data_IF_018796306114
#
_entry.id   IF_018796306114
#
_cell.length_a   1.000
_cell.length_b   1.000
_cell.length_c   1.000
_cell.angle_alpha   90.00
_cell.angle_beta   90.00
_cell.angle_gamma   90.00
#
_symmetry.space_group_name_H-M   'P 1'
#
loop_
_entity.id
_entity.type
_entity.pdbx_description
1 polymer ?
#
# COMPACT_ATOMS: atom_id res chain seq x y z
N UNK A 1 -3.75 -2.27 19.35
CA UNK A 1 -2.35 -1.79 19.46
C UNK A 1 -1.69 -0.89 20.12
N UNK A 2 -0.30 -1.29 20.99
CA UNK A 2 0.08 -0.61 22.00
C UNK A 2 1.09 0.11 21.30
N UNK A 3 1.44 0.92 21.33
CA UNK A 3 2.16 2.15 20.78
C UNK A 3 3.40 1.74 22.58
N UNK A 4 4.86 1.46 22.20
CA UNK A 4 5.82 0.99 23.32
C UNK A 4 6.64 2.76 23.39
N UNK A 5 7.16 2.86 22.22
CA UNK A 5 7.81 3.91 21.88
C UNK A 5 7.29 4.57 20.80
N UNK A 6 7.79 5.95 20.58
CA UNK A 6 7.17 6.97 19.03
C UNK A 6 8.31 7.74 19.32
N UNK A 7 8.81 8.76 18.09
CA UNK A 7 9.34 9.97 17.86
C UNK A 7 9.33 10.22 16.78
N UNK A 8 9.25 11.68 16.51
CA UNK A 8 9.56 12.48 15.26
C UNK A 8 10.40 13.43 15.22
N UNK A 9 11.44 13.41 13.79
CA UNK A 9 12.39 14.45 13.92
C UNK A 9 11.49 14.88 12.17
N UNK A 10 12.06 16.57 12.69
CA UNK A 10 12.02 17.19 11.24
C UNK A 10 13.04 17.42 10.96
N UNK A 11 12.77 17.02 9.36
CA UNK A 11 13.99 17.41 7.85
C UNK A 11 13.20 18.71 7.22
N UNK A 12 13.29 19.96 7.41
CA UNK A 12 12.60 21.15 6.97
C UNK A 12 14.06 21.54 5.94
N UNK A 13 14.11 21.05 4.15
CA UNK A 13 14.84 21.24 4.00
C UNK A 13 14.49 23.01 2.69
N UNK A 14 13.37 23.49 3.15
CA UNK A 14 12.71 24.70 2.56
C UNK A 14 13.26 25.57 3.19
N UNK A 15 13.69 25.50 4.70
CA UNK A 15 14.32 26.37 5.73
C UNK A 15 15.58 26.01 5.82
N UNK A 16 15.94 25.09 5.45
CA UNK A 16 17.38 24.51 6.28
C UNK A 16 17.42 24.25 7.42
N UNK A 17 16.69 23.54 7.99
CA UNK A 17 16.51 23.53 9.45
C UNK A 17 16.13 21.38 9.69
N UNK A 18 17.01 21.35 9.99
CA UNK A 18 16.67 19.66 10.72
C UNK A 18 16.60 19.43 12.16
N UNK A 19 15.75 18.85 12.47
CA UNK A 19 15.82 18.64 14.30
C UNK A 19 15.44 17.45 14.26
N UNK A 20 16.44 16.93 15.17
CA UNK A 20 16.63 15.18 15.36
C UNK A 20 16.33 15.65 16.91
N UNK A 21 14.65 14.70 17.15
CA UNK A 21 14.54 14.55 18.67
C UNK A 21 14.74 14.14 19.20
N UNK A 22 15.54 14.26 20.84
CA UNK A 22 15.73 13.62 21.90
C UNK A 22 14.89 13.49 22.69
N UNK A 23 13.95 13.50 22.82
CA UNK A 23 12.74 13.00 23.55
C UNK A 23 11.73 12.37 22.42
N UNK A 24 11.06 10.79 23.05
CA UNK A 24 9.95 10.76 22.79
C UNK A 24 8.77 11.38 22.86
N UNK A 25 7.99 10.90 21.80
CA UNK A 25 6.52 11.86 21.61
C UNK A 25 6.12 11.37 23.03
N UNK A 26 4.34 12.38 23.38
CA UNK A 26 4.00 12.14 24.78
C UNK A 26 2.57 11.35 24.30
N UNK A 27 2.92 10.01 24.29
CA UNK A 27 1.80 9.26 23.70
C UNK A 27 0.39 8.94 24.99
N UNK A 28 0.65 9.34 25.61
CA UNK A 28 -0.41 9.89 26.46
C UNK A 28 -1.25 10.70 26.61
N UNK A 29 -1.04 11.84 25.59
CA UNK A 29 -1.79 12.86 24.92
C UNK A 29 -2.60 12.01 23.82
N UNK A 30 -3.96 12.09 23.63
CA UNK A 30 -4.94 11.56 23.07
C UNK A 30 -4.77 12.13 21.67
N UNK A 31 -4.30 13.41 21.74
CA UNK A 31 -4.10 13.65 19.96
C UNK A 31 -3.17 12.86 19.61
N UNK A 32 -1.64 12.99 20.10
CA UNK A 32 -0.66 12.07 19.40
C UNK A 32 -1.01 10.74 19.43
N UNK A 33 -1.33 10.17 20.50
CA UNK A 33 -1.56 8.55 20.25
C UNK A 33 -2.28 8.11 19.19
N UNK A 34 -3.56 9.14 19.17
CA UNK A 34 -4.60 8.85 17.86
C UNK A 34 -3.98 8.89 16.24
N UNK A 35 -2.71 10.15 16.31
CA UNK A 35 -2.56 10.60 14.88
C UNK A 35 -0.96 8.91 14.90
N UNK A 36 -0.19 8.51 15.69
CA UNK A 36 0.77 7.83 16.14
C UNK A 36 -0.30 6.36 15.12
N UNK A 37 -0.95 5.96 16.49
CA UNK A 37 -1.84 4.57 15.87
C UNK A 37 -2.74 4.23 14.69
N UNK A 38 -3.12 6.06 14.22
CA UNK A 38 -4.39 5.31 13.02
C UNK A 38 -3.02 5.22 11.77
N UNK A 39 -1.85 6.09 11.72
CA UNK A 39 -0.79 6.13 10.64
C UNK A 39 -0.32 4.32 10.68
N UNK A 40 0.25 4.40 11.93
CA UNK A 40 0.99 2.52 12.07
C UNK A 40 -0.22 1.14 12.02
N UNK A 41 -1.82 1.69 12.21
CA UNK A 41 -2.81 0.94 11.84
C UNK A 41 -2.63 0.59 9.95
N UNK A 42 -2.71 1.77 10.01
CA UNK A 42 -2.82 1.99 8.08
C UNK A 42 -1.76 1.33 7.48
N UNK A 43 -0.68 1.05 7.67
CA UNK A 43 1.07 0.62 7.48
C UNK A 43 1.05 -0.48 7.33
N UNK A 44 0.44 -1.36 8.59
CA UNK A 44 0.31 -2.32 9.35
C UNK A 44 -0.69 -3.05 7.78
N UNK A 45 -1.73 -2.98 8.04
CA UNK A 45 -2.61 -3.46 6.97
C UNK A 45 -2.93 -2.50 5.73
N UNK A 46 -1.99 -2.09 4.93
CA UNK A 46 -1.91 -1.66 3.50
C UNK A 46 -1.60 -3.10 2.44
N UNK A 47 -2.43 -2.69 1.67
CA UNK A 47 -2.17 -3.92 0.73
C UNK A 47 -1.35 -3.17 -0.72
N UNK A 48 -0.78 -2.26 -0.28
CA UNK A 48 0.82 -1.66 -1.02
C UNK A 48 1.97 -2.46 -0.56
N UNK A 49 1.77 -3.07 0.62
CA UNK A 49 2.70 -3.27 0.98
C UNK A 49 4.19 -4.47 0.11
N UNK A 50 5.00 -4.13 -0.20
CA UNK A 50 5.96 -4.87 -0.61
C UNK A 50 6.75 -6.07 0.23
N UNK A 51 7.03 -6.71 0.51
CA UNK A 51 7.19 -7.40 1.24
C UNK A 51 8.76 -7.61 1.17
N UNK A 52 10.02 -8.09 2.01
CA UNK A 52 11.18 -8.52 1.70
C UNK A 52 11.80 -8.58 3.31
N UNK A 53 13.06 -8.98 2.69
CA UNK A 53 14.01 -9.37 3.97
C UNK A 53 15.29 -8.76 3.72
N UNK A 54 15.79 -8.92 4.69
CA UNK A 54 16.87 -7.94 5.06
C UNK A 54 18.23 -8.59 4.31
N UNK A 55 19.17 -8.40 3.08
CA UNK A 55 20.23 -8.92 3.09
C UNK A 55 20.88 -9.24 4.21
N UNK A 56 21.56 -10.28 3.99
CA UNK A 56 22.98 -11.13 4.86
C UNK A 56 23.95 -9.77 5.64
N UNK A 57 24.52 -8.54 4.36
CA UNK A 57 25.42 -7.61 4.86
C UNK A 57 24.47 -6.69 5.25
N UNK A 58 23.02 -6.43 5.60
CA UNK A 58 22.43 -5.14 5.90
C UNK A 58 22.59 -4.67 7.20
N UNK A 59 23.53 -3.59 6.85
CA UNK A 59 24.15 -2.66 8.33
C UNK A 59 22.45 -2.16 9.62
N UNK A 60 21.54 -1.82 8.62
CA UNK A 60 20.36 -1.42 9.28
C UNK A 60 19.65 -2.83 10.11
N UNK A 61 19.75 -3.80 9.54
CA UNK A 61 18.83 -5.27 9.51
C UNK A 61 19.95 -5.44 10.91
N UNK A 62 21.25 -5.32 11.13
CA UNK A 62 21.81 -5.78 12.51
C UNK A 62 21.50 -4.92 13.47
N UNK A 63 21.55 -3.39 13.47
CA UNK A 63 20.84 -2.32 14.31
C UNK A 63 19.69 -2.61 15.33
N UNK A 64 18.96 -3.27 14.34
CA UNK A 64 17.61 -3.11 14.23
C UNK A 64 17.55 -4.33 15.35
N UNK A 65 17.93 -5.54 14.71
CA UNK A 65 18.36 -7.17 15.53
C UNK A 65 18.70 -6.41 17.49
N UNK A 66 19.78 -5.60 17.24
CA UNK A 66 20.34 -5.11 18.40
C UNK A 66 19.71 -4.37 19.33
N UNK A 67 19.05 -2.98 18.62
CA UNK A 67 17.42 -2.91 19.41
C UNK A 67 16.42 -4.03 20.00
N UNK A 68 15.89 -4.92 19.21
CA UNK A 68 15.60 -5.84 19.72
C UNK A 68 15.79 -6.84 21.03
N UNK A 69 16.91 -6.70 20.91
CA UNK A 69 17.70 -7.47 22.16
C UNK A 69 18.00 -6.91 22.99
N UNK A 70 17.70 -5.31 22.84
CA UNK A 70 18.10 -4.37 24.39
C UNK A 70 19.98 -3.98 24.40
N UNK A 71 20.20 -4.17 23.34
CA UNK A 71 21.65 -3.97 23.35
C UNK A 71 21.74 -2.23 22.43
N UNK A 72 20.39 -1.69 22.23
CA UNK A 72 20.65 -0.04 21.69
C UNK A 72 19.72 0.59 22.23
N UNK A 73 19.69 1.46 22.61
CA UNK A 73 18.84 2.58 22.86
C UNK A 73 17.37 3.22 21.55
N UNK A 74 16.17 3.24 21.52
CA UNK A 74 15.23 3.72 20.63
C UNK A 74 16.00 4.92 19.88
N UNK A 75 16.13 6.26 21.27
CA UNK A 75 16.22 7.27 21.00
C UNK A 75 17.59 7.41 19.84
N UNK A 76 18.54 6.65 20.06
CA UNK A 76 19.89 6.59 19.16
C UNK A 76 19.12 5.96 18.09
N UNK A 77 18.42 4.87 17.85
CA UNK A 77 18.37 4.54 16.87
C UNK A 77 17.90 5.34 15.91
N UNK A 78 16.70 5.83 16.37
CA UNK A 78 15.74 7.01 15.90
C UNK A 78 16.65 7.82 15.45
N UNK A 79 17.52 8.50 16.02
CA UNK A 79 18.05 9.89 15.08
C UNK A 79 19.55 9.32 14.11
N UNK A 80 20.00 8.00 14.33
CA UNK A 80 20.95 7.43 13.49
C UNK A 80 19.85 7.25 11.60
N UNK A 81 18.71 6.71 11.94
CA UNK A 81 17.76 6.53 11.03
C UNK A 81 16.97 8.03 10.41
N UNK A 82 17.02 8.91 11.04
CA UNK A 82 16.73 10.43 10.47
C UNK A 82 18.08 10.89 9.84
N UNK A 83 18.98 10.68 10.55
CA UNK A 83 20.30 11.35 9.54
C UNK A 83 20.40 11.13 8.67
N UNK A 84 20.52 9.48 8.45
CA UNK A 84 20.44 8.71 7.37
C UNK A 84 19.54 9.51 6.18
N UNK A 85 18.47 9.53 6.39
CA UNK A 85 17.68 9.54 5.63
C UNK A 85 17.74 11.11 5.34
N UNK A 86 17.92 11.94 5.88
CA UNK A 86 18.95 13.35 5.56
C UNK A 86 19.57 13.57 5.06
N UNK A 87 21.06 13.02 5.02
CA UNK A 87 21.69 12.66 4.40
C UNK A 87 21.85 12.11 2.53
N UNK A 88 20.81 11.20 2.79
CA UNK A 88 20.30 10.66 1.33
C UNK A 88 19.48 11.68 0.70
N UNK A 89 18.29 12.45 1.46
CA UNK A 89 18.01 13.42 0.84
C UNK A 89 18.05 14.69 -0.06
N UNK A 90 19.36 14.89 1.06
CA UNK A 90 20.23 16.13 0.50
C UNK A 90 20.74 15.94 -0.74
N UNK A 91 20.70 14.16 -1.31
CA UNK A 91 21.50 14.25 -2.39
C UNK A 91 20.71 14.37 -3.33
N UNK A 92 19.56 14.62 -3.31
CA UNK A 92 18.06 14.47 -4.03
C UNK A 92 18.14 15.53 -5.49
N UNK A 93 17.89 15.61 -6.50
CA UNK A 93 17.41 16.83 -7.35
C UNK A 93 16.64 17.86 -6.53
N UNK A 94 15.50 16.98 -6.08
CA UNK A 94 14.41 17.70 -5.56
C UNK A 94 14.58 17.53 -3.93
N UNK A 95 15.24 17.89 -2.85
CA UNK A 95 15.15 17.36 -1.68
C UNK A 95 13.62 18.27 -1.19
N UNK A 96 13.16 16.97 -0.79
CA UNK A 96 11.65 17.42 0.13
C UNK A 96 11.36 17.37 1.38
N UNK A 97 10.63 18.57 2.08
CA UNK A 97 10.70 18.36 3.29
C UNK A 97 9.88 17.58 4.08
N UNK A 98 10.07 16.94 4.70
CA UNK A 98 9.48 15.40 5.34
C UNK A 98 9.51 15.33 6.90
N UNK A 99 8.73 14.50 7.45
CA UNK A 99 9.29 14.19 9.13
C UNK A 99 9.12 12.88 9.31
N UNK A 100 10.28 12.26 10.40
CA UNK A 100 10.55 11.09 10.13
C UNK A 100 10.08 10.36 11.78
N UNK A 101 8.75 9.87 11.27
CA UNK A 101 8.32 8.68 12.28
C UNK A 101 9.05 8.14 12.72
N UNK A 102 9.47 7.57 13.95
CA UNK A 102 9.78 6.44 14.15
C UNK A 102 9.19 5.73 15.38
N UNK A 103 8.80 4.44 15.20
CA UNK A 103 8.04 3.80 16.41
C UNK A 103 8.17 2.26 16.37
N UNK A 104 7.77 2.20 17.76
CA UNK A 104 7.93 0.55 18.52
C UNK A 104 6.53 0.17 18.61
N UNK A 105 5.66 -0.43 18.74
CA UNK A 105 4.24 -0.86 18.76
C UNK A 105 4.03 -2.70 18.73
N UNK A 106 3.19 -2.18 19.52
CA UNK A 106 2.43 -4.48 19.87
C UNK A 106 1.22 -4.07 18.87
N UNK A 107 1.00 -5.09 17.68
CA UNK A 107 -0.49 -5.26 16.77
C UNK A 107 -0.95 -5.44 17.55
N UNK A 108 -2.59 -5.61 17.64
CA UNK A 108 -4.22 -6.04 18.09
C UNK A 108 -4.01 -7.77 18.37
N UNK A 109 -2.82 -8.63 17.80
CA UNK A 109 -2.34 -9.91 17.91
C UNK A 109 -1.10 -10.01 19.11
N UNK A 110 -0.59 -8.87 19.53
CA UNK A 110 0.53 -8.78 20.72
C UNK A 110 2.29 -9.31 19.58
N UNK A 111 1.97 -9.42 18.10
CA UNK A 111 3.05 -8.87 17.89
C UNK A 111 3.29 -7.84 17.98
N UNK A 112 5.25 -7.88 18.16
CA UNK A 112 6.30 -6.23 18.37
C UNK A 112 6.66 -6.23 17.09
N UNK A 113 6.52 -4.44 16.82
CA UNK A 113 6.90 -4.16 15.75
C UNK A 113 7.58 -2.90 15.24
N UNK A 114 8.54 -2.63 14.42
CA UNK A 114 9.40 -1.36 13.99
C UNK A 114 9.04 -0.90 12.92
N UNK A 115 8.54 0.53 13.20
CA UNK A 115 7.78 1.35 12.21
C UNK A 115 8.92 2.52 11.97
N UNK A 116 9.22 3.25 10.81
CA UNK A 116 10.04 4.37 9.79
C UNK A 116 9.09 5.03 8.96
N UNK A 117 8.34 5.99 9.09
CA UNK A 117 7.10 6.70 8.28
C UNK A 117 8.05 7.83 7.56
N UNK A 118 8.14 8.01 6.78
CA UNK A 118 8.14 9.60 6.27
C UNK A 118 7.24 10.39 5.81
N UNK A 119 6.75 11.62 6.67
CA UNK A 119 5.97 12.37 6.68
C UNK A 119 5.82 13.38 5.66
N UNK A 120 5.56 13.64 4.39
CA UNK A 120 5.79 14.39 3.54
C UNK A 120 4.80 15.45 4.10
N UNK A 121 5.89 16.89 4.13
CA UNK A 121 4.88 18.08 4.48
C UNK A 121 4.37 18.80 4.11
N UNK A 122 3.07 19.47 4.39
CA UNK A 122 2.32 19.83 3.23
C UNK A 122 1.56 21.41 3.31
N UNK A 123 0.99 22.04 2.57
CA UNK A 123 1.38 23.50 3.23
C UNK A 123 -0.72 23.85 3.33
N UNK A 124 -0.82 24.85 4.25
CA UNK A 124 -2.31 24.81 4.42
C UNK A 124 -2.34 25.97 4.67
N UNK A 125 -3.53 26.71 4.48
CA UNK A 125 -3.91 28.48 4.99
C UNK A 125 -4.84 28.16 5.68
N UNK A 126 -4.59 29.03 6.80
CA UNK A 126 -5.46 29.26 8.06
C UNK A 126 -5.77 30.98 8.20
N UNK A 127 -6.68 30.52 9.09
CA UNK A 127 -7.35 32.29 9.27
C UNK A 127 -6.73 32.67 10.48
N UNK A 128 -5.99 33.94 10.67
CA UNK A 128 -5.15 35.09 11.51
C UNK A 128 -6.22 35.61 12.10
N UNK A 129 -6.50 35.76 13.35
CA UNK A 129 -7.47 36.70 14.17
C UNK A 129 -6.45 38.02 14.80
N UNK A 130 -6.79 38.98 13.89
CA UNK A 130 -5.51 40.14 14.45
C UNK A 130 -6.38 41.40 15.17
N UNK A 131 -5.69 41.94 15.68
CA UNK A 131 -6.49 43.43 16.17
C UNK A 131 -5.66 44.43 16.09
N UNK A 132 -5.89 45.55 15.53
CA UNK A 132 -5.21 46.62 14.71
C UNK A 132 -5.94 48.01 15.19
N UNK A 133 -5.39 48.62 16.28
CA UNK A 133 -5.51 49.87 16.42
C UNK A 133 -7.23 49.45 17.26
N UNK A 134 -7.98 48.55 17.97
CA UNK A 134 -9.21 48.66 18.24
C UNK A 134 -9.83 47.57 17.23
N UNK A 135 -9.45 46.99 16.21
CA UNK A 135 -10.06 46.77 15.06
C UNK A 135 -9.92 45.48 14.93
N UNK A 136 -11.19 44.05 14.87
CA UNK A 136 -10.71 43.12 14.06
C UNK A 136 -10.64 42.48 12.75
N UNK A 137 -9.17 42.30 12.69
CA UNK A 137 -8.60 42.12 11.35
C UNK A 137 -8.44 40.36 11.15
N UNK A 138 -9.42 39.66 9.79
CA UNK A 138 -8.98 38.54 9.64
C UNK A 138 -8.25 38.12 8.38
N UNK A 139 -6.57 37.69 9.09
CA UNK A 139 -6.04 37.69 7.36
C UNK A 139 -5.60 36.01 7.49
N UNK A 140 -5.33 35.64 6.07
CA UNK A 140 -5.35 34.69 6.12
C UNK A 140 -3.57 34.28 5.25
N UNK A 141 -3.50 33.51 6.51
CA UNK A 141 -1.50 33.02 6.72
C UNK A 141 -1.67 31.57 6.19
N UNK A 142 -0.35 31.37 5.40
CA UNK A 142 0.23 29.98 4.63
C UNK A 142 1.06 29.37 6.08
N UNK A 143 0.80 28.17 6.29
CA UNK A 143 1.49 27.06 7.18
C UNK A 143 2.28 26.58 6.12
N UNK A 144 3.66 26.10 6.23
CA UNK A 144 4.56 25.21 5.40
C UNK A 144 4.75 23.61 5.88
N UNK A 145 4.37 23.54 7.38
CA UNK A 145 4.63 22.56 7.56
C UNK A 145 3.60 21.74 8.92
N UNK A 146 2.64 21.20 7.66
CA UNK A 146 1.63 20.41 8.12
C UNK A 146 1.86 18.97 7.44
N UNK A 147 1.66 18.13 8.96
CA UNK A 147 1.50 16.90 8.88
C UNK A 147 0.73 16.30 8.48
N UNK A 148 0.63 15.08 7.29
CA UNK A 148 -0.53 14.75 6.42
C UNK A 148 -1.47 14.29 7.60
N UNK A 149 -3.31 14.11 7.44
CA UNK A 149 -4.21 13.65 7.85
C UNK A 149 -4.14 12.24 8.15
N UNK A 150 -3.93 11.63 9.20
CA UNK A 150 -4.00 10.26 9.11
C UNK A 150 -5.08 9.42 8.23
N UNK A 151 -6.39 9.88 7.73
CA UNK A 151 -7.13 9.64 6.85
C UNK A 151 -6.02 9.59 5.20
N UNK A 152 -4.78 10.33 5.32
CA UNK A 152 -4.10 10.40 4.09
C UNK A 152 -3.10 9.16 3.92
N UNK A 153 -2.87 8.89 2.61
CA UNK A 153 -1.68 7.51 2.78
C UNK A 153 -0.68 8.04 2.53
N UNK A 154 0.42 7.37 3.23
CA UNK A 154 1.82 8.14 3.33
C UNK A 154 2.55 6.76 2.23
N UNK A 155 3.53 7.63 1.48
CA UNK A 155 3.94 7.38 0.24
C UNK A 155 5.46 6.21 0.28
N UNK A 156 6.01 6.32 1.70
CA UNK A 156 7.29 6.30 1.90
C UNK A 156 7.12 5.68 3.73
N UNK A 157 7.34 4.49 3.97
CA UNK A 157 7.33 3.71 4.69
C UNK A 157 8.19 2.34 4.94
N UNK A 158 8.71 2.11 6.07
CA UNK A 158 9.29 0.12 6.51
C UNK A 158 8.16 0.28 7.56
N UNK A 159 8.01 -1.14 8.40
CA UNK A 159 7.45 -2.14 9.19
C UNK A 159 8.09 -2.98 9.12
N UNK A 160 8.70 -3.82 10.76
CA UNK A 160 9.65 -4.79 10.54
C UNK A 160 9.03 -5.21 11.47
N UNK A 161 8.90 -6.79 11.60
CA UNK A 161 8.62 -7.32 12.59
C UNK A 161 9.49 -8.37 13.23
N UNK A 162 9.57 -7.94 14.50
CA UNK A 162 10.27 -8.26 15.41
C UNK A 162 10.81 -9.68 15.52
N UNK A 163 9.76 -10.87 15.62
CA UNK A 163 10.07 -11.99 15.46
C UNK A 163 10.72 -12.79 14.50
N UNK A 164 10.54 -12.21 13.02
CA UNK A 164 10.53 -12.86 12.09
C UNK A 164 12.19 -12.15 11.26
N UNK A 165 12.01 -10.62 11.36
CA UNK A 165 13.07 -9.51 10.49
C UNK A 165 12.04 -9.40 9.03
N UNK A 166 10.78 -10.08 9.11
CA UNK A 166 9.95 -9.55 7.69
C UNK A 166 9.73 -8.07 7.73
N UNK A 167 10.01 -7.99 6.12
CA UNK A 167 9.79 -6.29 5.71
C UNK A 167 8.31 -6.12 5.28
N UNK A 168 7.93 -5.19 5.39
CA UNK A 168 6.75 -4.67 4.77
C UNK A 168 7.11 -3.24 4.55
N UNK A 169 7.34 -2.66 3.01
CA UNK A 169 7.75 -1.33 2.42
C UNK A 169 6.09 -0.79 1.37
N UNK A 170 6.72 0.49 1.34
CA UNK A 170 5.77 1.03 0.79
C UNK A 170 7.10 2.23 0.31
N UNK A 171 7.57 2.38 -0.60
CA UNK A 171 8.47 3.77 -1.12
C UNK A 171 8.09 4.33 -2.88
N UNK A 172 8.54 5.59 -2.98
CA UNK A 172 8.21 6.15 -4.18
C UNK A 172 9.89 6.01 -4.74
N UNK A 173 9.93 5.68 -6.43
CA UNK A 173 11.40 6.68 -6.82
C UNK A 173 11.91 7.83 -6.74
N UNK A 174 12.97 7.87 -6.22
CA UNK A 174 13.60 9.45 -6.24
C UNK A 174 15.10 9.58 -7.05
N UNK A 175 14.93 10.64 -7.36
CA UNK A 175 16.33 11.00 -8.45
C UNK A 175 17.58 11.64 -7.37
N UNK A 176 18.35 10.55 -6.69
CA UNK A 176 19.25 10.74 -5.82
C UNK A 176 20.78 10.63 -6.23
N UNK A 177 21.69 11.49 -6.38
CA UNK A 177 23.03 11.86 -6.64
C UNK A 177 22.50 11.42 -8.48
N UNK A 178 21.52 11.55 -9.18
CA UNK A 178 21.59 11.44 -10.16
C UNK A 178 20.87 9.92 -10.88
N UNK A 179 20.84 9.28 -9.75
CA UNK A 179 20.09 7.53 -10.35
C UNK A 179 18.56 7.87 -9.63
N UNK A 180 17.61 6.72 -10.55
CA UNK A 180 15.98 6.80 -9.62
C UNK A 180 16.68 5.56 -8.69
N UNK A 181 16.46 5.99 -7.66
CA UNK A 181 16.88 5.01 -6.27
C UNK A 181 15.40 5.07 -5.42
N UNK A 182 14.70 4.31 -4.31
CA UNK A 182 14.50 3.60 -3.48
C UNK A 182 14.88 4.37 -2.46
N UNK A 183 14.23 5.18 -1.28
CA UNK A 183 15.18 5.31 -0.19
C UNK A 183 14.92 4.45 0.73
N UNK A 184 13.59 3.79 1.11
CA UNK A 184 13.92 3.02 1.74
C UNK A 184 14.41 1.70 1.83
N UNK A 185 14.40 0.52 0.89
CA UNK A 185 14.38 -0.62 0.29
C UNK A 185 15.78 -0.31 0.21
N UNK A 186 16.24 0.51 -1.07
CA UNK A 186 18.08 0.13 -1.24
C UNK A 186 18.71 1.22 -0.79
N UNK A 187 18.36 2.08 -0.09
CA UNK A 187 19.59 2.72 0.72
C UNK A 187 19.15 2.46 2.67
N UNK A 188 18.09 2.43 3.46
CA UNK A 188 18.02 2.12 4.61
C UNK A 188 18.28 0.98 5.11
N UNK A 189 17.43 0.28 4.27
CA UNK A 189 17.19 -1.38 4.55
C UNK A 189 17.79 -2.23 4.18
N UNK A 190 18.45 -1.97 2.86
CA UNK A 190 19.46 -2.53 2.26
C UNK A 190 18.86 -4.00 2.06
N UNK A 191 17.61 -4.09 1.50
CA UNK A 191 16.89 -5.82 1.34
C UNK A 191 16.37 -5.66 -0.43
N UNK A 192 16.13 -6.74 -0.29
CA UNK A 192 15.81 -7.39 -1.80
C UNK A 192 14.29 -6.73 -1.83
N UNK A 193 14.17 -5.86 -3.63
CA UNK A 193 12.69 -5.52 -3.86
C UNK A 193 11.96 -6.82 -4.35
N UNK A 194 10.53 -7.03 -3.24
CA UNK A 194 9.75 -7.55 -3.63
C UNK A 194 8.80 -6.81 -4.36
N UNK A 195 7.57 -7.71 -4.62
CA UNK A 195 6.07 -7.36 -5.03
C UNK A 195 5.05 -7.11 -4.14
N UNK A 196 4.17 -6.81 -4.50
CA UNK A 196 3.31 -6.40 -3.34
C UNK A 196 2.05 -7.27 -3.74
N UNK A 197 0.87 -8.26 -3.07
CA UNK A 197 -0.05 -8.95 -3.13
C UNK A 197 -0.74 -7.70 -4.63
N UNK A 198 -1.35 -6.64 -4.15
CA UNK A 198 -1.61 -5.54 -4.88
C UNK A 198 -1.31 -5.68 -6.28
N UNK A 199 0.26 -5.86 -6.44
CA UNK A 199 0.76 -5.63 -7.65
C UNK A 199 0.52 -6.78 -8.60
N UNK A 200 0.75 -7.64 -7.81
CA UNK A 200 0.48 -9.04 -8.80
C UNK A 200 -1.12 -9.41 -8.78
N UNK A 201 -2.38 -8.72 -7.96
CA UNK A 201 -3.17 -8.89 -8.73
C UNK A 201 -3.52 -8.00 -9.43
N UNK A 202 -3.32 -6.92 -9.77
CA UNK A 202 -3.34 -6.05 -10.70
C UNK A 202 -2.72 -6.26 -11.99
N UNK A 203 -0.77 -6.70 -12.06
CA UNK A 203 -0.63 -7.51 -12.97
C UNK A 203 -1.38 -9.03 -13.36
N UNK A 204 -2.01 -9.49 -12.96
CA UNK A 204 -2.91 -10.72 -13.73
C UNK A 204 -4.32 -10.57 -13.99
N UNK A 205 -4.45 -9.53 -13.71
CA UNK A 205 -6.00 -8.57 -14.11
C UNK A 205 -5.76 -7.99 -14.98
N UNK A 206 -4.63 -6.97 -15.37
CA UNK A 206 -4.00 -6.75 -17.06
C UNK A 206 -3.99 -7.97 -17.65
N UNK A 207 -3.00 -8.54 -17.64
CA UNK A 207 -2.41 -9.82 -18.57
C UNK A 207 -3.70 -10.86 -19.31
N UNK A 208 -4.57 -10.88 -17.94
CA UNK A 208 -6.06 -11.36 -18.40
C UNK A 208 -6.98 -10.89 -19.56
N UNK A 209 -7.41 -9.79 -19.01
CA UNK A 209 -7.44 -8.71 -20.12
C UNK A 209 -7.10 -8.73 -21.25
N UNK A 210 -6.10 -8.34 -21.56
CA UNK A 210 -5.30 -8.20 -22.74
C UNK A 210 -5.30 -9.67 -23.71
N UNK A 211 -4.84 -10.43 -22.74
CA UNK A 211 -4.71 -12.16 -23.45
C UNK A 211 -5.98 -12.46 -24.13
N UNK A 212 -7.08 -12.92 -23.40
CA UNK A 212 -8.40 -12.48 -23.39
C UNK A 212 -9.09 -11.90 -24.49
N UNK A 213 -8.91 -10.85 -24.51
CA UNK A 213 -9.54 -9.81 -25.46
C UNK A 213 -8.32 -10.55 -26.61
N UNK A 214 -7.41 -10.65 -26.79
CA UNK A 214 -6.51 -10.84 -28.23
C UNK A 214 -6.77 -12.08 -28.88
N UNK A 215 -7.78 -13.12 -28.21
CA UNK A 215 -8.09 -14.83 -28.41
C UNK A 215 -9.65 -14.59 -28.38
N UNK A 216 -10.45 -13.61 -28.70
CA UNK A 216 -11.93 -13.31 -28.72
C UNK A 216 -12.56 -13.26 -27.31
N UNK A 217 -12.04 -13.65 -26.42
CA UNK A 217 -12.83 -14.37 -25.35
C UNK A 217 -13.78 -12.81 -24.37
N UNK A 218 -14.87 -13.40 -24.00
CA UNK A 218 -15.48 -12.35 -23.05
C UNK A 218 -14.20 -11.50 -21.91
N UNK A 219 -13.85 -10.68 -22.17
CA UNK A 219 -13.10 -9.97 -20.91
C UNK A 219 -13.65 -9.73 -20.01
N UNK A 220 -14.95 -9.66 -19.39
CA UNK A 220 -15.43 -9.37 -18.37
C UNK A 220 -15.83 -10.38 -17.71
N UNK A 221 -16.33 -11.64 -18.52
CA UNK A 221 -16.20 -12.96 -17.46
C UNK A 221 -15.26 -13.16 -17.11
N UNK A 222 -13.84 -13.20 -17.66
CA UNK A 222 -12.37 -14.38 -17.37
C UNK A 222 -12.37 -12.60 -15.83
N UNK A 223 -12.18 -11.55 -15.93
CA UNK A 223 -11.99 -10.80 -14.68
C UNK A 223 -12.87 -11.06 -13.49
N UNK A 224 -14.12 -10.93 -13.95
CA UNK A 224 -15.01 -11.85 -12.54
C UNK A 224 -14.65 -12.96 -12.16
N UNK A 225 -14.15 -13.73 -13.33
CA UNK A 225 -13.84 -15.11 -12.39
C UNK A 225 -12.74 -14.99 -11.61
N UNK A 226 -11.41 -14.07 -11.91
CA UNK A 226 -10.07 -14.17 -11.56
C UNK A 226 -10.32 -13.49 -10.03
N UNK A 227 -11.09 -12.45 -10.05
CA UNK A 227 -11.85 -11.66 -9.05
C UNK A 227 -12.23 -13.16 -7.81
N UNK A 228 -13.35 -13.68 -8.06
CA UNK A 228 -13.60 -14.70 -7.62
C UNK A 228 -12.79 -15.61 -6.77
N UNK A 229 -11.85 -16.16 -7.93
CA UNK A 229 -10.75 -16.93 -7.57
C UNK A 229 -9.31 -16.19 -6.49
N UNK A 230 -9.22 -15.02 -6.61
CA UNK A 230 -8.81 -14.49 -5.79
C UNK A 230 -8.93 -14.59 -4.27
N UNK A 231 -10.93 -13.97 -4.38
CA UNK A 231 -11.10 -13.90 -2.98
C UNK A 231 -10.98 -15.59 -2.43
N UNK A 232 -11.53 -16.13 -3.17
CA UNK A 232 -11.33 -17.48 -2.22
C UNK A 232 -9.89 -18.42 -1.70
N UNK A 233 -9.19 -17.86 -2.60
CA UNK A 233 -7.72 -18.59 -2.71
C UNK A 233 -7.17 -17.56 -1.38
N UNK A 234 -7.32 -16.13 -1.05
CA UNK A 234 -7.26 -15.75 -0.08
C UNK A 234 -7.95 -15.72 1.56
N UNK A 235 -9.44 -16.36 1.26
CA UNK A 235 -10.11 -16.74 2.66
C UNK A 235 -9.63 -18.10 3.16
N UNK A 236 -8.91 -19.18 2.43
CA UNK A 236 -8.35 -20.03 2.52
C UNK A 236 -6.67 -20.12 3.11
N UNK A 237 -5.74 -19.58 2.47
CA UNK A 237 -4.48 -19.19 2.82
C UNK A 237 -3.70 -17.98 3.13
N UNK A 238 -2.89 -17.52 3.64
CA UNK A 238 -2.16 -16.37 3.90
C UNK A 238 -1.33 -16.09 2.47
N UNK A 239 -1.46 -16.71 1.47
CA UNK A 239 -0.52 -16.75 0.10
C UNK A 239 -1.38 -16.59 -0.80
N UNK A 240 -0.83 -15.78 -1.86
CA UNK A 240 -1.60 -15.43 -2.89
C UNK A 240 -1.34 -16.05 -3.97
N UNK A 241 -1.35 -17.17 -5.07
CA UNK A 241 -1.01 -18.25 -5.69
C UNK A 241 -1.24 -17.64 -7.41
N UNK A 242 -0.83 -17.23 -7.65
CA UNK A 242 -1.60 -16.39 -9.07
C UNK A 242 -1.37 -17.17 -10.51
N UNK A 243 -0.61 -18.32 -10.35
CA UNK A 243 -0.57 -19.33 -11.14
C UNK A 243 -2.00 -20.03 -11.24
N UNK A 244 -2.18 -20.72 -10.01
CA UNK A 244 -3.40 -21.57 -9.49
C UNK A 244 -4.37 -21.09 -10.03
N UNK A 245 -4.71 -19.29 -9.93
CA UNK A 245 -5.80 -18.35 -10.15
C UNK A 245 -5.90 -18.28 -11.81
N UNK A 246 -4.97 -18.36 -12.57
CA UNK A 246 -4.93 -18.53 -13.88
C UNK A 246 -4.96 -19.90 -14.57
N UNK A 247 -4.67 -21.10 -13.92
CA UNK A 247 -5.23 -22.68 -14.29
C UNK A 247 -6.99 -22.92 -14.00
N UNK A 248 -7.10 -22.02 -12.76
CA UNK A 248 -8.64 -22.27 -12.48
C UNK A 248 -9.16 -21.58 -13.31
N UNK A 249 -9.80 -20.11 -13.90
CA UNK A 249 -10.05 -19.25 -14.57
C UNK A 249 -10.38 -19.89 -15.85
N UNK A 250 -9.42 -20.28 -16.63
CA UNK A 250 -9.07 -21.04 -17.97
C UNK A 250 -9.12 -22.47 -17.87
N UNK A 251 -9.20 -23.11 -17.19
CA UNK A 251 -9.45 -24.96 -17.16
C UNK A 251 -9.90 -25.45 -18.37
N UNK A 252 -11.24 -24.56 -19.05
CA UNK A 252 -11.42 -25.10 -20.43
C UNK A 252 -10.81 -24.53 -21.56
N UNK A 253 -9.92 -23.28 -21.30
CA UNK A 253 -9.74 -22.62 -22.76
C UNK A 253 -8.04 -22.80 -22.77
N UNK A 254 -7.49 -23.79 -22.56
CA UNK A 254 -6.13 -23.83 -22.84
C UNK A 254 -5.12 -23.08 -23.59
N UNK A 255 -5.51 -22.43 -24.70
CA UNK A 255 -4.52 -22.02 -25.42
C UNK A 255 -4.52 -20.21 -24.57
N UNK A 256 -6.01 -19.67 -24.43
CA UNK A 256 -5.60 -18.90 -23.46
C UNK A 256 -4.67 -18.74 -22.23
N UNK A 257 -4.57 -20.01 -21.45
CA UNK A 257 -4.20 -20.36 -20.61
C UNK A 257 -2.50 -20.00 -20.54
N UNK A 258 -2.26 -20.66 -21.60
CA UNK A 258 -0.85 -20.96 -21.52
C UNK A 258 0.08 -19.58 -22.48
N UNK A 259 -1.00 -18.49 -23.33
CA UNK A 259 -0.38 -17.28 -23.51
C UNK A 259 -0.50 -16.14 -22.21
N UNK A 260 -1.54 -16.59 -20.90
CA UNK A 260 -1.45 -15.78 -20.13
C UNK A 260 -0.36 -16.11 -19.41
N UNK A 261 0.39 -17.54 -19.30
CA UNK A 261 1.42 -18.05 -17.93
C UNK A 261 2.56 -17.51 -18.87
N UNK A 262 2.80 -17.72 -20.52
CA UNK A 262 4.02 -17.20 -21.03
C UNK A 262 4.11 -15.69 -20.87
N UNK A 263 3.35 -15.11 -20.42
CA UNK A 263 3.25 -13.25 -20.31
C UNK A 263 3.66 -13.26 -18.52
N UNK A 264 2.72 -13.79 -17.80
CA UNK A 264 3.25 -13.77 -16.55
C UNK A 264 4.28 -14.07 -16.48
N UNK A 265 5.21 -15.42 -17.23
CA UNK A 265 6.56 -15.47 -17.06
C UNK A 265 7.32 -14.69 -17.12
N UNK A 266 7.17 -13.54 -18.48
CA UNK A 266 7.82 -12.69 -19.26
C UNK A 266 8.29 -11.51 -18.11
N UNK A 267 7.07 -11.20 -17.02
CA UNK A 267 6.59 -10.28 -15.92
C UNK A 267 7.06 -11.07 -14.59
N UNK A 268 7.79 -11.96 -14.92
CA UNK A 268 8.86 -12.58 -13.24
C UNK A 268 7.56 -12.41 -12.46
N UNK A 269 6.56 -12.75 -12.31
CA UNK A 269 5.34 -13.05 -11.75
C UNK A 269 5.67 -14.03 -10.60
N UNK A 270 5.68 -13.77 -9.45
CA UNK A 270 6.31 -15.16 -8.52
C UNK A 270 5.12 -16.34 -8.50
N UNK A 271 5.67 -17.58 -8.10
CA UNK A 271 4.58 -18.39 -7.73
C UNK A 271 3.70 -18.49 -6.68
N UNK A 272 3.74 -17.69 -5.56
CA UNK A 272 2.77 -17.40 -4.36
C UNK A 272 3.73 -16.02 -3.82
N UNK A 273 2.66 -15.78 -3.36
CA UNK A 273 2.66 -14.11 -2.90
C UNK A 273 1.93 -14.23 -1.61
N UNK A 274 2.97 -13.91 -0.70
CA UNK A 274 2.26 -13.75 0.86
C UNK A 274 1.19 -12.44 1.13
N UNK A 275 0.16 -12.54 1.59
CA UNK A 275 -0.64 -11.25 1.54
C UNK A 275 -1.23 -11.75 2.64
N UNK A 276 -2.16 -10.86 3.52
CA UNK A 276 -2.60 -10.72 4.89
C UNK A 276 -4.27 -10.34 4.04
N UNK A 277 -5.60 -11.47 4.64
CA UNK A 277 -6.77 -11.97 4.17
C UNK A 277 -7.20 -10.27 4.20
N UNK A 278 -7.10 -9.17 5.25
CA UNK A 278 -7.70 -8.12 5.40
C UNK A 278 -6.97 -7.23 4.01
N UNK A 279 -6.16 -7.04 3.92
CA UNK A 279 -5.52 -6.70 2.64
C UNK A 279 -6.34 -6.67 1.31
N UNK A 280 -6.64 -7.83 1.12
CA UNK A 280 -7.06 -9.03 -0.43
C UNK A 280 -8.43 -8.14 -0.53
N UNK A 281 -8.96 -8.46 0.20
CA UNK A 281 -10.74 -7.80 0.86
C UNK A 281 -10.93 -6.45 0.41
N UNK A 282 -10.11 -5.80 1.11
CA UNK A 282 -10.57 -4.58 0.63
C UNK A 282 -9.79 -3.60 -0.70
N UNK A 283 -9.00 -4.11 -1.27
CA UNK A 283 -8.54 -3.87 -2.29
C UNK A 283 -8.62 -4.43 -3.74
N UNK A 284 -9.24 -6.20 -3.80
CA UNK A 284 -9.76 -6.36 -4.82
C UNK A 284 -11.01 -7.03 -5.01
N UNK A 285 -11.84 -7.33 -3.99
CA UNK A 285 -12.74 -8.67 -4.02
C UNK A 285 -14.26 -7.75 -4.13
N UNK A 286 -14.14 -6.57 -3.18
CA UNK A 286 -16.03 -6.87 -3.00
C UNK A 286 -17.36 -6.32 -3.92
N UNK A 287 -16.79 -5.64 -5.04
CA UNK A 287 -17.13 -5.15 -5.89
C UNK A 287 -17.17 -5.19 -7.47
N UNK A 288 -17.29 -6.27 -8.37
CA UNK A 288 -17.04 -5.83 -9.91
C UNK A 288 -17.73 -4.84 -10.40
N UNK A 289 -17.12 -3.65 -10.97
CA UNK A 289 -17.81 -2.63 -11.41
C UNK A 289 -17.55 -2.79 -12.90
N UNK A 290 -18.26 -2.97 -13.81
CA UNK A 290 -18.34 -3.08 -15.63
C UNK A 290 -19.41 -1.88 -15.76
N UNK A 291 -18.92 -1.20 -16.74
CA UNK A 291 -19.40 -0.07 -17.58
C UNK A 291 -19.15 -0.30 -19.24
N UNK A 292 -20.49 -0.76 -19.76
CA UNK A 292 -20.18 -0.48 -21.28
C UNK A 292 -20.00 0.38 -21.94
N UNK A 293 -20.12 0.29 -23.02
CA UNK A 293 -19.90 1.52 -24.49
C UNK A 293 -21.14 2.03 -24.52
N UNK A 294 -22.15 1.69 -24.21
CA UNK A 294 -23.30 3.02 -24.08
C UNK A 294 -23.56 3.80 -22.55
N UNK A 295 -22.69 3.71 -21.26
CA UNK A 295 -22.60 4.37 -20.41
C UNK A 295 -23.59 3.68 -19.39
N UNK A 296 -23.52 2.42 -19.39
CA UNK A 296 -24.29 1.52 -18.62
C UNK A 296 -23.51 0.97 -17.26
N UNK A 297 -23.25 1.66 -16.02
CA UNK A 297 -22.81 1.16 -14.83
C UNK A 297 -23.25 -0.07 -14.40
N UNK A 298 -22.82 -1.15 -13.87
CA UNK A 298 -23.13 -2.43 -13.32
C UNK A 298 -22.34 -2.57 -12.30
N UNK A 299 -22.53 -2.92 -11.01
CA UNK A 299 -21.95 -2.98 -9.54
C UNK A 299 -22.30 -4.29 -9.11
N UNK A 300 -22.05 -5.52 -8.69
CA UNK A 300 -22.14 -6.38 -7.93
C UNK A 300 -21.09 -7.25 -7.64
N UNK A 301 -21.27 -8.14 -6.48
CA UNK A 301 -20.52 -8.57 -5.85
C UNK A 301 -19.55 -9.56 -6.31
N UNK A 302 -18.09 -9.86 -6.12
CA UNK A 302 -17.25 -10.67 -7.34
C UNK A 302 -17.59 -11.90 -7.60
N UNK A 303 -18.42 -13.09 -6.35
CA UNK A 303 -18.84 -13.75 -6.18
C UNK A 303 -20.26 -14.45 -7.24
N UNK A 304 -20.51 -13.38 -7.25
CA UNK A 304 -21.91 -13.63 -8.48
C UNK A 304 -21.46 -13.15 -10.32
N UNK A 305 -20.35 -12.84 -10.22
CA UNK A 305 -20.18 -12.57 -11.65
C UNK A 305 -19.26 -14.01 -11.79
N UNK A 306 -18.97 -14.70 -11.37
CA UNK A 306 -18.33 -16.35 -11.44
C UNK A 306 -19.80 -17.30 -11.83
N UNK A 307 -21.15 -16.98 -10.89
CA UNK A 307 -22.08 -17.65 -11.17
C UNK A 307 -23.60 -17.04 -12.28
N UNK A 308 -23.65 -18.29 -13.19
CA UNK A 308 -24.33 -17.90 -14.12
C UNK A 308 -26.11 -17.79 -13.79
N UNK A 309 -25.95 -18.08 -12.63
CA UNK A 309 -27.34 -18.42 -12.20
C UNK A 309 -27.77 -16.95 -11.62
N UNK A 310 -27.31 -15.77 -11.61
CA UNK A 310 -27.24 -14.44 -10.69
C UNK A 310 -27.16 -13.93 -12.20
N UNK A 311 -26.19 -13.60 -12.43
CA UNK A 311 -25.04 -13.17 -13.65
C UNK A 311 -24.91 -13.38 -14.88
N UNK A 312 -25.00 -13.40 -16.29
CA UNK A 312 -24.83 -14.37 -17.50
C UNK A 312 -24.66 -12.84 -18.35
N UNK A 313 -23.14 -13.24 -19.09
CA UNK A 313 -22.63 -12.55 -20.08
C UNK A 313 -22.85 -13.44 -21.19
N UNK A 314 -23.34 -13.18 -22.20
CA UNK A 314 -24.08 -13.73 -23.52
C UNK A 314 -23.18 -13.10 -24.97
N UNK A 315 -22.04 -13.79 -25.38
CA UNK A 315 -21.91 -13.39 -26.57
C UNK A 315 -23.11 -13.81 -27.70
N UNK A 316 -23.15 -12.83 -28.27
CA UNK A 316 -24.31 -12.65 -29.61
C UNK A 316 -23.32 -12.87 -30.77
N UNK A 317 -24.07 -13.75 -31.70
CA UNK A 317 -23.45 -13.76 -32.98
C UNK A 317 -22.69 -12.99 -33.74
N UNK A 318 -23.73 -11.79 -34.02
CA UNK A 318 -23.20 -10.74 -34.60
C UNK A 318 -22.25 -9.56 -33.46
N UNK A 319 -21.18 -10.05 -32.50
CA UNK A 319 -20.24 -9.63 -31.59
C UNK A 319 -20.64 -8.21 -30.38
N UNK A 320 -22.30 -8.57 -30.30
CA UNK A 320 -22.16 -7.69 -29.65
C UNK A 320 -22.45 -8.87 -27.84
N UNK A 321 -22.45 -7.91 -26.33
CA UNK A 321 -22.51 -8.61 -25.36
C UNK A 321 -23.95 -8.26 -24.87
N UNK A 322 -24.86 -9.01 -24.56
CA UNK A 322 -25.92 -9.18 -23.74
C UNK A 322 -25.03 -9.41 -22.32
N UNK A 323 -25.74 -8.31 -20.75
CA UNK A 323 -25.87 -9.20 -19.62
C UNK A 323 -27.09 -9.06 -19.24
N UNK A 324 -27.26 -10.46 -18.89
CA UNK A 324 -28.32 -10.95 -17.99
C UNK A 324 -28.51 -11.02 -16.84
N UNK A 325 -29.40 -10.61 -15.92
CA UNK A 325 -29.42 -10.60 -14.73
C UNK A 325 -30.70 -11.24 -14.27
N UNK A 326 -30.40 -12.52 -13.57
CA UNK A 326 -31.11 -13.55 -13.18
C UNK A 326 -31.43 -13.66 -11.57
N UNK A 327 -33.07 -14.35 -11.21
CA UNK A 327 -33.50 -14.45 -10.14
C UNK A 327 -33.52 -13.40 -8.64
N UNK A 328 -33.79 -12.19 -9.76
CA UNK A 328 -34.42 -10.94 -8.93
C UNK A 328 -35.69 -11.07 -8.33
N UNK A 329 -35.67 -10.89 -7.48
CA UNK A 329 -36.97 -10.82 -6.39
C UNK A 329 -37.65 -9.92 -6.15
N UNK A 330 -36.73 -8.08 -6.48
CA UNK A 330 -37.34 -7.02 -6.58
C UNK A 330 -36.49 -5.97 -6.74
N UNK A 331 -36.77 -5.36 -7.25
CA UNK A 331 -36.28 -4.11 -7.91
C UNK A 331 -36.59 -2.50 -7.31
N UNK A 332 -35.37 -2.03 -6.36
CA UNK A 332 -35.74 -0.39 -5.86
C UNK A 332 -34.84 0.33 -6.49
N UNK A 333 -36.07 2.10 -7.03
CA UNK A 333 -35.42 2.71 -7.58
C UNK A 333 -34.70 3.37 -6.40
N UNK A 334 -33.43 3.84 -6.20
CA UNK A 334 -32.84 4.77 -5.23
C UNK A 334 -32.21 5.93 -5.92
#
# INVERSE_FOLDING_TARGET
MKINHAILHILDFDSAVNVMSQRELDIESRTVRNFVTTHLRRARTSADNKRATFAENSAFGGELKGYFFGEREFVDLSQQIAEFISSELAKAEKAESTDVLVADFDDDEDARWFAVMLLDSKQAFMHEVGREEGEVRNDITRHYAILPNPSQKVPSYAIVRASTMEIGYVDKKRKIAGEDRMLIPDGLLQCDTGVSGKEVIDTVTRVVEEVAGEHGANTAVALAKVKAAVAEKVEDDEELPPWDIVDEVFEDEPVIKESVRAVLTEEKVPERVPVERKQVERAAVRNHKIRTDTGIEISFPAEMGSNSEYIEFVNEPNGLISIELKNIGSIENR
#
